data_IF_109561967669
#
_entry.id   IF_109561967669
#
_cell.length_a   1.000
_cell.length_b   1.000
_cell.length_c   1.000
_cell.angle_alpha   90.00
_cell.angle_beta   90.00
_cell.angle_gamma   90.00
#
_symmetry.space_group_name_H-M   'P 1'
#
loop_
_entity.id
_entity.type
_entity.pdbx_description
1 polymer ?
#
# COMPACT_ATOMS: atom_id res chain seq x y z
N UNK A 1 -39.06 12.31 51.96
CA UNK A 1 -40.03 12.28 51.19
C UNK A 1 -39.77 13.11 49.67
N UNK A 2 -39.15 14.20 49.93
CA UNK A 2 -39.00 15.36 48.93
C UNK A 2 -38.09 14.60 47.72
N UNK A 3 -37.41 13.78 47.98
CA UNK A 3 -35.96 13.57 47.44
C UNK A 3 -36.64 11.89 46.05
N UNK A 4 -37.30 11.14 47.41
CA UNK A 4 -38.30 10.01 46.12
C UNK A 4 -38.50 10.55 45.71
N UNK A 5 -39.58 11.39 45.28
CA UNK A 5 -40.50 12.16 45.16
C UNK A 5 -39.79 12.62 42.98
N UNK A 6 -38.89 13.28 43.85
CA UNK A 6 -38.19 14.04 42.58
C UNK A 6 -37.18 12.60 41.71
N UNK A 7 -36.58 11.49 42.61
CA UNK A 7 -36.19 10.68 41.85
C UNK A 7 -37.27 9.53 41.04
N UNK A 8 -38.60 9.90 41.52
CA UNK A 8 -39.67 8.96 40.61
C UNK A 8 -39.96 9.80 39.04
N UNK A 9 -39.89 10.75 39.47
CA UNK A 9 -40.01 12.28 38.53
C UNK A 9 -38.88 11.80 37.03
N UNK A 10 -37.43 12.17 38.08
CA UNK A 10 -35.79 11.77 36.82
C UNK A 10 -36.14 10.24 36.23
N UNK A 11 -36.62 9.16 36.93
CA UNK A 11 -37.10 7.85 36.04
C UNK A 11 -38.36 7.68 35.23
N UNK A 12 -39.49 8.64 35.41
CA UNK A 12 -40.14 8.80 34.10
C UNK A 12 -39.66 9.83 32.82
N UNK A 13 -39.16 10.43 33.39
CA UNK A 13 -38.42 11.53 32.43
C UNK A 13 -37.19 10.74 31.65
N UNK A 14 -36.83 10.20 32.26
CA UNK A 14 -35.51 8.61 31.75
C UNK A 14 -36.08 7.64 30.61
N UNK A 15 -37.50 7.16 31.05
CA UNK A 15 -38.04 6.46 30.48
C UNK A 15 -38.92 7.16 29.07
N UNK A 16 -39.25 8.41 29.40
CA UNK A 16 -39.40 9.30 28.24
C UNK A 16 -38.77 9.60 27.37
N UNK A 17 -37.39 9.85 27.72
CA UNK A 17 -36.08 10.05 26.88
C UNK A 17 -35.93 8.80 25.84
N UNK A 18 -35.67 7.59 26.68
CA UNK A 18 -35.26 6.56 25.81
C UNK A 18 -36.32 5.64 24.91
N UNK A 19 -37.90 6.35 25.10
CA UNK A 19 -39.00 5.86 24.09
C UNK A 19 -38.76 6.67 22.65
N UNK A 20 -38.26 7.96 23.05
CA UNK A 20 -37.89 9.19 21.81
C UNK A 20 -37.01 8.63 21.46
N UNK A 21 -35.70 8.22 21.69
CA UNK A 21 -34.49 8.28 21.11
C UNK A 21 -34.89 6.17 20.67
N UNK A 22 -35.54 5.69 20.84
CA UNK A 22 -35.79 4.37 20.53
C UNK A 22 -36.59 4.63 18.87
N UNK A 23 -37.74 5.45 19.18
CA UNK A 23 -38.44 6.04 17.84
C UNK A 23 -37.56 6.79 16.90
N UNK A 24 -36.78 7.48 17.17
CA UNK A 24 -35.43 8.07 16.21
C UNK A 24 -34.75 6.68 15.32
N UNK A 25 -34.15 6.05 16.42
CA UNK A 25 -33.39 5.34 15.92
C UNK A 25 -34.18 4.51 14.74
N UNK A 26 -35.14 4.24 15.07
CA UNK A 26 -35.95 3.42 14.29
C UNK A 26 -36.12 3.67 12.77
N UNK A 27 -36.92 5.41 12.94
CA UNK A 27 -36.50 6.15 11.77
C UNK A 27 -35.30 6.15 10.84
N UNK A 28 -34.11 6.50 11.91
CA UNK A 28 -33.14 6.29 11.06
C UNK A 28 -33.02 5.55 10.30
N UNK A 29 -32.82 3.78 11.05
CA UNK A 29 -33.02 2.89 10.27
C UNK A 29 -33.32 2.57 9.11
N UNK A 30 -35.18 2.38 8.93
CA UNK A 30 -35.38 2.92 7.93
C UNK A 30 -35.60 3.86 7.00
N UNK A 31 -34.70 5.20 6.90
CA UNK A 31 -34.11 6.07 6.18
C UNK A 31 -33.12 5.50 5.64
N UNK A 32 -31.89 5.38 6.30
CA UNK A 32 -30.90 3.92 5.87
C UNK A 32 -31.11 3.08 5.05
N UNK A 33 -31.98 2.23 4.86
CA UNK A 33 -33.01 1.06 4.46
C UNK A 33 -33.39 1.48 3.11
N UNK A 34 -34.27 2.65 3.62
CA UNK A 34 -34.64 3.53 1.78
C UNK A 34 -33.30 3.60 0.50
N UNK A 35 -32.57 4.43 1.82
CA UNK A 35 -31.33 4.79 0.38
C UNK A 35 -30.56 3.80 0.10
N UNK A 36 -30.05 2.34 0.74
CA UNK A 36 -29.75 1.29 0.33
C UNK A 36 -30.25 0.91 -0.97
N UNK A 37 -31.48 0.48 -0.79
CA UNK A 37 -32.32 0.31 -1.62
C UNK A 37 -32.52 1.38 -3.10
N UNK A 38 -32.15 2.49 -2.99
CA UNK A 38 -32.05 3.43 -3.58
C UNK A 38 -30.34 3.41 -4.78
N UNK A 39 -29.99 3.17 -4.07
CA UNK A 39 -28.49 3.12 -4.00
C UNK A 39 -28.33 1.24 -4.92
N UNK A 40 -28.66 0.55 -4.23
CA UNK A 40 -29.35 -1.02 -5.32
C UNK A 40 -29.85 -1.05 -6.42
N UNK A 41 -30.51 -0.13 -6.42
CA UNK A 41 -31.36 0.26 -7.72
C UNK A 41 -30.99 1.08 -8.83
N UNK A 42 -30.33 1.97 -8.30
CA UNK A 42 -29.05 2.81 -9.69
C UNK A 42 -28.45 2.28 -10.14
N UNK A 43 -27.48 1.25 -9.05
CA UNK A 43 -26.09 0.38 -9.45
C UNK A 43 -26.91 -0.63 -10.28
N UNK A 44 -27.85 -1.58 -10.48
CA UNK A 44 -28.56 -2.56 -10.77
C UNK A 44 -29.24 -1.56 -12.26
N UNK A 45 -29.57 -0.24 -12.53
CA UNK A 45 -30.34 0.31 -13.93
C UNK A 45 -28.61 0.90 -14.69
N UNK A 46 -27.67 0.64 -14.13
CA UNK A 46 -26.03 0.84 -14.78
C UNK A 46 -25.59 -0.47 -15.26
N UNK A 47 -26.05 -1.23 -15.27
CA UNK A 47 -25.00 -2.41 -16.24
C UNK A 47 -23.98 -1.97 -17.21
N UNK A 48 -22.39 -1.64 -16.50
CA UNK A 48 -21.43 -1.82 -17.25
C UNK A 48 -21.64 -2.74 -18.36
N UNK A 49 -22.30 -1.97 -19.73
CA UNK A 49 -22.57 -2.51 -20.51
C UNK A 49 -21.20 -3.06 -21.14
N UNK A 50 -20.53 -4.09 -21.61
CA UNK A 50 -19.37 -4.82 -22.22
C UNK A 50 -19.78 -4.24 -23.96
N UNK A 51 -19.66 -2.82 -24.00
CA UNK A 51 -19.21 -2.35 -25.38
C UNK A 51 -17.70 -2.62 -24.89
N UNK A 52 -17.28 -3.57 -25.97
CA UNK A 52 -16.22 -3.46 -27.03
C UNK A 52 -15.60 -1.98 -26.87
N UNK A 53 -15.27 -1.53 -25.80
CA UNK A 53 -14.60 0.19 -26.14
C UNK A 53 -13.21 0.03 -26.48
N UNK A 54 -13.05 -0.81 -26.61
CA UNK A 54 -11.34 -0.52 -27.17
C UNK A 54 -11.31 0.00 -28.54
N UNK A 55 -12.20 -0.06 -29.25
CA UNK A 55 -12.30 0.70 -30.59
C UNK A 55 -12.21 2.19 -30.88
N UNK A 56 -12.40 2.91 -29.54
CA UNK A 56 -12.74 3.95 -29.16
C UNK A 56 -11.51 4.94 -28.90
N UNK A 57 -10.54 4.19 -28.08
CA UNK A 57 -9.25 4.47 -27.95
C UNK A 57 -8.38 5.54 -28.36
N UNK A 58 -8.41 6.56 -28.82
CA UNK A 58 -7.11 7.21 -29.42
C UNK A 58 -5.94 6.19 -29.64
N UNK A 59 -5.48 6.10 -30.57
CA UNK A 59 -4.09 5.70 -30.52
C UNK A 59 -2.92 6.69 -29.89
N UNK A 60 -3.29 6.37 -28.48
CA UNK A 60 -1.70 6.75 -27.65
C UNK A 60 -0.46 5.60 -28.14
N UNK A 61 0.58 6.65 -28.40
CA UNK A 61 2.08 6.12 -28.22
C UNK A 61 2.12 4.91 -27.33
N UNK A 62 2.42 3.90 -27.51
CA UNK A 62 2.60 2.81 -26.99
C UNK A 62 4.09 3.34 -25.66
N UNK A 63 4.74 4.21 -26.03
CA UNK A 63 6.22 4.46 -25.50
C UNK A 63 5.65 5.79 -23.90
N UNK A 64 6.41 5.25 -23.41
CA UNK A 64 6.44 6.73 -22.42
C UNK A 64 7.28 6.76 -21.53
N UNK A 65 8.19 7.67 -21.48
CA UNK A 65 9.45 8.24 -20.85
C UNK A 65 8.95 9.03 -19.71
N UNK A 66 9.98 7.90 -18.41
CA UNK A 66 9.37 9.04 -17.09
C UNK A 66 10.74 9.31 -16.73
N UNK A 67 10.76 10.41 -16.36
CA UNK A 67 12.54 11.12 -15.30
C UNK A 67 12.45 10.48 -14.27
N UNK A 68 12.90 9.74 -13.50
CA UNK A 68 13.26 9.64 -12.32
C UNK A 68 13.31 11.17 -11.04
N UNK A 69 12.66 10.74 -10.16
CA UNK A 69 12.12 11.91 -9.38
C UNK A 69 13.45 12.06 -8.61
N UNK A 70 13.99 10.80 -7.87
CA UNK A 70 14.84 10.74 -7.15
C UNK A 70 15.65 9.68 -6.97
N UNK A 71 17.04 9.27 -6.73
CA UNK A 71 17.71 8.20 -6.37
C UNK A 71 18.12 7.60 -4.82
N UNK A 72 17.85 6.03 -5.03
CA UNK A 72 18.23 5.65 -3.40
C UNK A 72 19.77 5.19 -3.46
N UNK A 73 20.27 6.02 -2.24
CA UNK A 73 21.31 5.46 -0.92
C UNK A 73 21.42 4.06 -0.91
N UNK A 74 21.53 2.74 -0.67
CA UNK A 74 21.31 1.75 0.16
C UNK A 74 22.15 1.02 0.39
N UNK A 75 22.08 0.53 1.29
CA UNK A 75 23.24 -0.55 1.82
C UNK A 75 23.76 -2.01 0.94
N UNK A 76 22.66 -2.23 -0.38
CA UNK A 76 23.04 -3.50 -0.92
C UNK A 76 23.88 -2.49 -2.48
N UNK A 77 24.75 -3.31 -2.74
CA UNK A 77 25.50 -2.81 -3.84
C UNK A 77 25.77 -3.91 -4.57
N UNK A 78 25.00 -5.15 -4.63
CA UNK A 78 24.25 -6.12 -5.40
C UNK A 78 23.38 -6.45 -5.45
N UNK A 79 22.65 -7.43 -6.13
CA UNK A 79 21.39 -8.23 -6.03
C UNK A 79 21.21 -8.84 -5.08
N UNK A 80 22.20 -9.68 -4.77
CA UNK A 80 22.64 -10.62 -3.64
C UNK A 80 22.48 -10.42 -2.64
N UNK A 81 21.87 -10.84 -2.01
CA UNK A 81 21.31 -10.62 -0.30
C UNK A 81 20.10 -9.21 -0.14
N UNK A 82 19.45 -8.69 -1.09
CA UNK A 82 18.76 -8.02 -1.13
C UNK A 82 17.28 -8.56 -0.60
N UNK A 83 16.24 -8.32 0.58
CA UNK A 83 15.36 -8.65 1.35
C UNK A 83 14.61 -8.79 -0.43
N UNK A 84 13.71 -10.23 -0.38
CA UNK A 84 12.91 -10.52 -1.42
C UNK A 84 11.76 -9.42 -1.43
N UNK A 85 11.06 -8.98 0.12
CA UNK A 85 10.28 -8.26 0.58
C UNK A 85 10.41 -7.04 1.35
N UNK A 86 10.14 -5.72 1.62
CA UNK A 86 10.70 -4.50 2.56
C UNK A 86 10.46 -5.38 3.98
N UNK A 87 9.37 -6.21 4.64
CA UNK A 87 8.96 -6.38 5.54
C UNK A 87 9.96 -7.49 5.86
N UNK A 88 10.35 -7.93 5.36
CA UNK A 88 11.62 -9.57 5.54
C UNK A 88 13.14 -8.93 6.50
N UNK A 89 13.25 -7.66 5.78
CA UNK A 89 14.40 -7.24 7.07
C UNK A 89 14.31 -5.75 7.60
N UNK A 90 13.60 -4.93 8.87
CA UNK A 90 13.51 -4.17 8.89
C UNK A 90 14.63 -2.94 9.21
N UNK A 91 15.59 -4.09 9.52
CA UNK A 91 17.18 -3.12 9.69
C UNK A 91 18.06 -2.58 8.64
N UNK A 92 17.29 -2.88 7.29
CA UNK A 92 17.86 -2.71 6.07
C UNK A 92 17.77 -0.69 5.85
N UNK A 93 18.89 -0.30 6.39
CA UNK A 93 19.17 1.24 5.96
C UNK A 93 19.06 1.77 4.46
N UNK A 94 18.35 3.02 4.20
CA UNK A 94 18.63 3.91 2.79
C UNK A 94 18.73 5.05 2.98
N UNK A 95 18.85 5.34 2.05
CA UNK A 95 18.42 6.64 1.61
C UNK A 95 17.52 7.39 -0.04
N UNK A 96 16.89 8.23 0.08
CA UNK A 96 16.37 8.30 -1.22
C UNK A 96 16.84 9.79 -1.46
N UNK A 97 17.29 10.88 -2.38
CA UNK A 97 17.51 11.83 -2.57
C UNK A 97 16.79 12.21 -3.70
N UNK A 98 16.00 13.52 -3.69
CA UNK A 98 15.08 14.38 -4.81
C UNK A 98 16.31 14.86 -5.34
N UNK A 99 16.36 14.85 -7.01
CA UNK A 99 16.89 15.40 -7.97
C UNK A 99 16.93 17.06 -7.72
N UNK A 100 17.63 17.81 -7.83
CA UNK A 100 17.67 19.31 -8.01
C UNK A 100 17.38 19.87 -9.80
N UNK A 101 17.31 18.65 -10.72
CA UNK A 101 17.06 18.80 -11.60
C UNK A 101 15.43 18.64 -11.92
N UNK A 102 15.14 18.57 -11.64
CA UNK A 102 13.31 18.27 -10.76
C UNK A 102 12.91 19.74 -10.49
N UNK A 103 13.23 19.73 -9.53
CA UNK A 103 12.91 21.06 -8.81
C UNK A 103 13.82 21.85 -8.44
N UNK A 104 13.39 23.15 -8.84
CA UNK A 104 14.28 24.13 -8.00
C UNK A 104 14.78 24.68 -6.46
N UNK A 105 13.38 23.60 -6.19
CA UNK A 105 13.99 23.53 -4.32
C UNK A 105 13.15 22.36 -4.47
N UNK A 106 13.87 21.59 -4.22
CA UNK A 106 13.21 19.70 -3.70
C UNK A 106 13.14 19.71 -2.80
N UNK A 107 13.27 20.06 -1.39
CA UNK A 107 12.76 20.30 -0.02
C UNK A 107 11.18 20.36 -0.05
N UNK A 108 11.15 21.64 -1.25
CA UNK A 108 9.56 21.83 -1.09
C UNK A 108 8.45 20.81 -1.34
N UNK A 109 8.95 19.34 -2.06
CA UNK A 109 7.89 19.20 -2.39
C UNK A 109 7.52 17.81 -1.31
N UNK A 110 8.68 17.78 0.02
CA UNK A 110 9.01 16.79 1.03
C UNK A 110 7.84 17.62 2.01
N UNK A 111 7.14 18.71 2.28
CA UNK A 111 7.12 19.51 3.19
C UNK A 111 5.27 18.48 3.24
N UNK A 112 5.04 18.36 5.16
CA UNK A 112 3.83 17.61 5.43
C UNK A 112 4.10 16.40 5.41
N UNK A 113 5.26 15.50 4.36
CA UNK A 113 5.72 13.95 4.41
C UNK A 113 6.28 13.50 6.15
N UNK A 114 6.88 14.52 6.81
CA UNK A 114 7.11 13.68 8.05
C UNK A 114 6.33 13.53 8.84
N UNK A 115 4.56 13.87 8.66
CA UNK A 115 3.74 13.28 9.59
C UNK A 115 3.12 11.85 9.48
N UNK A 116 3.80 11.37 8.76
CA UNK A 116 3.53 9.47 7.88
C UNK A 116 5.00 9.08 8.43
N UNK A 117 4.75 7.63 8.82
CA UNK A 117 5.30 6.41 9.52
C UNK A 117 5.94 5.75 8.16
N UNK A 118 5.44 5.74 7.16
CA UNK A 118 5.63 4.76 5.98
C UNK A 118 5.41 5.76 4.83
N UNK A 119 6.08 5.42 3.66
CA UNK A 119 5.49 5.59 2.54
C UNK A 119 5.66 4.90 1.54
N UNK A 120 5.18 4.31 0.39
CA UNK A 120 5.13 3.90 -0.99
C UNK A 120 6.14 4.25 -1.80
N UNK A 121 6.83 3.76 -2.36
CA UNK A 121 8.39 4.00 -3.17
C UNK A 121 8.02 3.04 -4.42
N UNK A 122 7.64 3.69 -5.62
CA UNK A 122 7.36 3.37 -7.01
C UNK A 122 9.00 3.66 -7.38
N UNK A 123 9.76 2.30 -8.24
CA UNK A 123 10.68 2.51 -8.21
C UNK A 123 11.09 1.61 -9.74
N UNK A 124 12.48 2.03 -10.42
CA UNK A 124 12.39 0.79 -11.74
C UNK A 124 13.65 0.01 -11.55
N UNK A 125 13.52 -1.44 -11.56
CA UNK A 125 14.24 -2.41 -11.28
C UNK A 125 15.42 -2.20 -13.16
N UNK A 126 16.44 -1.19 -12.63
CA UNK A 126 16.98 -0.42 -13.42
C UNK A 126 18.38 -1.67 -13.73
N UNK A 127 18.54 -2.47 -13.14
CA UNK A 127 19.38 -3.69 -13.89
C UNK A 127 18.66 -5.11 -14.20
N UNK A 128 17.17 -4.90 -14.36
CA UNK A 128 17.48 -6.47 -14.76
C UNK A 128 17.45 -6.93 -15.93
N UNK A 129 18.57 -6.68 -16.78
CA UNK A 129 19.11 -6.89 -17.84
C UNK A 129 18.26 -6.34 -19.06
N UNK A 130 18.87 -6.25 -20.13
CA UNK A 130 17.89 -5.96 -21.41
C UNK A 130 17.45 -7.06 -21.95
N UNK A 131 16.35 -7.52 -21.57
CA UNK A 131 15.38 -8.63 -21.74
C UNK A 131 14.80 -8.18 -23.12
N UNK A 132 15.30 -8.25 -24.54
CA UNK A 132 14.45 -7.92 -25.25
C UNK A 132 13.17 -9.12 -25.66
N UNK A 133 12.83 -10.00 -24.82
CA UNK A 133 11.46 -10.33 -24.61
C UNK A 133 11.60 -10.55 -23.36
N UNK A 134 10.10 -9.95 -22.85
CA UNK A 134 9.53 -10.46 -21.65
C UNK A 134 8.82 -11.64 -21.34
N UNK A 135 9.21 -12.65 -20.50
CA UNK A 135 7.99 -13.42 -20.86
C UNK A 135 6.95 -13.28 -20.07
N UNK A 136 5.45 -14.15 -20.46
CA UNK A 136 4.60 -14.24 -19.62
C UNK A 136 4.36 -15.04 -18.05
N UNK A 137 5.16 -15.63 -18.19
CA UNK A 137 5.37 -16.88 -16.83
C UNK A 137 6.85 -16.72 -16.50
N UNK A 138 6.73 -16.74 -15.40
CA UNK A 138 8.11 -16.71 -14.28
C UNK A 138 7.95 -18.13 -12.98
N UNK A 139 9.17 -18.63 -12.96
CA UNK A 139 9.13 -19.12 -11.93
C UNK A 139 9.65 -18.83 -10.53
N UNK A 140 8.30 -18.20 -9.24
CA UNK A 140 8.11 -17.74 -8.35
C UNK A 140 9.26 -18.94 -7.44
N UNK A 141 10.21 -18.44 -6.21
CA UNK A 141 10.85 -18.98 -5.58
C UNK A 141 10.44 -19.93 -4.61
N UNK A 142 9.11 -19.54 -4.07
CA UNK A 142 8.54 -20.04 -3.22
C UNK A 142 7.49 -21.29 -4.03
N UNK A 143 6.94 -21.36 -5.02
CA UNK A 143 6.26 -22.15 -5.63
C UNK A 143 6.90 -23.09 -5.97
N UNK A 144 7.87 -23.85 -5.67
CA UNK A 144 8.52 -25.05 -6.03
C UNK A 144 8.56 -25.77 -7.15
N UNK A 145 9.03 -24.65 -8.27
CA UNK A 145 9.13 -24.90 -9.76
C UNK A 145 8.20 -24.82 -10.35
N UNK A 146 6.81 -24.44 -10.01
CA UNK A 146 5.52 -24.12 -10.59
C UNK A 146 6.05 -22.64 -11.55
N UNK A 147 5.48 -22.58 -12.56
CA UNK A 147 5.18 -21.57 -14.09
C UNK A 147 3.75 -20.77 -13.42
N UNK A 148 3.66 -19.74 -12.82
CA UNK A 148 2.60 -19.15 -13.07
C UNK A 148 3.11 -17.49 -13.70
N UNK A 149 1.82 -16.88 -14.00
CA UNK A 149 1.73 -15.63 -14.63
C UNK A 149 2.19 -14.46 -14.27
N UNK A 150 3.35 -13.72 -14.89
CA UNK A 150 4.13 -12.50 -14.53
C UNK A 150 3.11 -11.82 -13.30
N UNK A 151 1.83 -11.68 -13.63
CA UNK A 151 0.83 -10.59 -12.80
C UNK A 151 0.53 -10.97 -11.47
N UNK A 152 0.12 -12.30 -11.72
CA UNK A 152 0.34 -13.10 -10.16
C UNK A 152 1.53 -12.99 -9.43
N UNK A 153 2.43 -12.47 -9.59
CA UNK A 153 4.10 -12.46 -9.30
C UNK A 153 4.17 -11.21 -8.79
N UNK A 154 5.05 -10.38 -8.03
CA UNK A 154 6.01 -9.89 -7.45
C UNK A 154 7.45 -9.88 -8.48
N UNK A 155 7.75 -10.46 -9.41
CA UNK A 155 8.66 -10.93 -10.32
C UNK A 155 9.35 -9.22 -11.03
N UNK A 156 10.62 -9.55 -10.85
CA UNK A 156 11.54 -7.97 -11.30
C UNK A 156 10.97 -7.68 -12.86
N UNK A 157 11.45 -9.28 -13.38
CA UNK A 157 11.01 -9.08 -14.96
C UNK A 157 9.53 -9.41 -15.41
N UNK A 158 9.41 -7.83 -15.45
CA UNK A 158 8.02 -7.60 -16.38
C UNK A 158 7.90 -6.57 -17.58
N UNK A 159 6.86 -5.97 -18.06
CA UNK A 159 6.84 -5.40 -19.12
C UNK A 159 7.44 -3.80 -18.91
N UNK A 160 6.78 -3.61 -18.12
CA UNK A 160 6.84 -2.20 -17.13
C UNK A 160 7.60 -2.71 -15.94
N UNK A 161 8.68 -2.77 -15.70
CA UNK A 161 9.50 -2.47 -14.85
C UNK A 161 9.76 -2.18 -13.47
N UNK A 162 8.38 -1.80 -12.90
CA UNK A 162 8.01 -0.85 -12.05
C UNK A 162 7.81 -1.93 -10.94
N UNK A 163 8.08 -1.20 -9.66
CA UNK A 163 8.42 -1.98 -8.36
C UNK A 163 7.42 -1.36 -7.66
N UNK A 164 7.38 -1.88 -6.33
CA UNK A 164 6.31 -1.17 -5.07
C UNK A 164 7.06 -1.62 -4.01
N UNK A 165 7.33 -0.73 -2.89
CA UNK A 165 8.25 -0.84 -1.66
C UNK A 165 6.90 0.01 -0.64
N UNK A 166 6.89 -0.57 0.68
CA UNK A 166 6.51 0.29 1.41
C UNK A 166 7.32 0.10 2.15
N UNK A 167 7.88 1.07 2.64
CA UNK A 167 9.44 1.61 3.60
C UNK A 167 8.74 2.52 5.05
N UNK A 168 9.63 2.53 5.97
CA UNK A 168 9.51 3.11 7.25
C UNK A 168 10.52 4.57 6.60
N UNK A 169 9.68 5.62 6.92
CA UNK A 169 10.34 6.79 7.14
C UNK A 169 10.67 6.86 8.45
N UNK A 170 12.38 7.11 8.44
CA UNK A 170 12.53 7.67 9.72
C UNK A 170 12.83 9.09 9.90
N UNK A 171 13.57 9.82 9.34
CA UNK A 171 13.66 11.24 9.27
C UNK A 171 13.74 12.12 7.71
N UNK A 172 13.39 13.24 7.42
CA UNK A 172 13.59 13.94 6.36
C UNK A 172 14.79 14.91 6.66
N UNK A 173 15.96 15.09 5.90
CA UNK A 173 16.84 16.51 5.83
C UNK A 173 17.02 17.33 4.87
N UNK A 174 16.68 18.03 4.30
CA UNK A 174 16.56 18.76 3.49
C UNK A 174 15.66 18.09 2.00
N UNK A 175 16.47 17.74 0.94
CA UNK A 175 15.58 16.70 -0.21
C UNK A 175 16.08 15.43 -0.01
N UNK A 176 16.55 15.10 1.33
CA UNK A 176 16.82 13.28 1.52
C UNK A 176 16.07 12.73 2.56
N UNK A 177 15.35 12.32 2.39
CA UNK A 177 14.79 10.63 3.12
C UNK A 177 15.50 10.20 3.65
N UNK A 178 15.49 9.71 4.82
CA UNK A 178 15.93 8.14 5.86
C UNK A 178 14.91 7.00 5.88
N UNK A 179 15.21 6.14 5.56
CA UNK A 179 14.05 5.17 4.97
C UNK A 179 14.76 4.11 5.91
N UNK A 180 13.97 2.98 6.75
CA UNK A 180 14.57 1.75 6.95
C UNK A 180 13.03 0.90 6.55
N UNK A 181 13.76 -0.55 6.19
CA UNK A 181 13.11 -1.97 5.84
C UNK A 181 13.08 -2.00 4.36
N UNK A 182 13.93 -1.39 3.46
CA UNK A 182 14.51 -1.17 2.25
C UNK A 182 14.76 -2.44 1.99
N UNK A 183 14.34 -2.54 0.31
CA UNK A 183 14.87 -3.87 -0.37
C UNK A 183 14.79 -3.13 -1.67
N UNK A 184 15.74 -2.16 -1.78
CA UNK A 184 16.30 -1.44 -3.13
C UNK A 184 17.74 -1.63 -3.30
N UNK A 185 17.96 -2.16 -4.36
CA UNK A 185 19.52 -1.76 -4.81
C UNK A 185 19.86 -0.40 -4.92
N UNK A 186 21.31 0.26 -4.50
CA UNK A 186 22.03 0.75 -4.27
C UNK A 186 21.69 2.13 -5.86
N UNK A 187 21.88 3.04 -5.79
CA UNK A 187 21.22 3.80 -7.63
C UNK A 187 20.02 3.46 -8.48
N UNK A 188 19.44 2.69 -6.91
CA UNK A 188 17.75 2.35 -8.26
C UNK A 188 16.74 3.67 -8.22
N UNK A 189 16.71 4.13 -9.73
CA UNK A 189 15.91 4.72 -9.36
C UNK A 189 14.54 5.32 -8.90
N UNK A 190 14.07 6.12 -8.39
CA UNK A 190 12.52 6.18 -8.24
C UNK A 190 11.87 7.38 -8.91
N UNK A 191 10.66 6.83 -9.27
CA UNK A 191 9.59 6.90 -10.28
C UNK A 191 8.77 8.40 -9.17
N UNK A 192 8.15 7.60 -8.08
CA UNK A 192 7.32 8.40 -7.17
C UNK A 192 7.30 8.07 -6.01
N UNK A 193 7.12 8.76 -4.72
CA UNK A 193 6.30 8.39 -3.44
C UNK A 193 5.33 8.92 -3.28
N UNK A 194 4.63 8.09 -2.23
CA UNK A 194 3.56 8.63 -1.65
C UNK A 194 2.92 8.00 -0.03
N UNK A 195 2.57 8.55 0.94
CA UNK A 195 2.49 8.62 2.30
C UNK A 195 1.85 7.09 2.08
N UNK A 196 1.71 6.21 2.98
CA UNK A 196 0.96 5.10 3.57
C UNK A 196 -0.47 5.96 3.85
N UNK A 197 -1.82 5.53 4.10
CA UNK A 197 -2.22 5.39 4.72
C UNK A 197 -3.31 4.41 4.73
N UNK A 198 -3.61 3.80 6.55
CA UNK A 198 -3.37 2.39 6.09
C UNK A 198 -5.59 2.61 5.96
N UNK A 199 -6.33 3.41 5.99
CA UNK A 199 -7.77 3.59 6.00
C UNK A 199 -7.77 3.20 4.12
N UNK A 200 -7.28 3.85 3.21
CA UNK A 200 -7.21 3.71 1.76
C UNK A 200 -6.38 2.16 1.42
N UNK A 201 -5.21 1.83 1.81
CA UNK A 201 -4.35 0.69 1.71
C UNK A 201 -4.65 -0.53 2.10
N UNK A 202 -5.19 -0.38 2.83
CA UNK A 202 -5.74 -2.08 3.35
C UNK A 202 -7.08 -2.04 2.56
N UNK A 203 -7.08 -3.57 2.31
CA UNK A 203 -8.43 -3.65 1.64
C UNK A 203 -9.73 -4.25 2.91
N UNK A 204 -10.29 -4.02 2.66
CA UNK A 204 -11.86 -4.16 3.82
C UNK A 204 -12.23 -5.71 3.37
N UNK A 205 -11.93 -6.04 2.93
CA UNK A 205 -12.20 -7.70 2.69
C UNK A 205 -10.96 -8.29 2.65
N UNK A 206 -10.46 -8.47 3.25
CA UNK A 206 -9.12 -9.20 3.32
C UNK A 206 -9.50 -10.77 3.31
N UNK A 207 -9.50 -11.32 1.95
CA UNK A 207 -10.03 -12.71 2.05
C UNK A 207 -8.49 -13.07 2.45
N UNK A 208 -8.42 -14.04 3.20
CA UNK A 208 -7.51 -15.30 3.91
C UNK A 208 -7.39 -16.18 3.22
N UNK A 209 -6.71 -15.38 2.07
CA UNK A 209 -5.59 -16.61 1.41
C UNK A 209 -4.77 -16.17 1.59
N UNK A 210 -4.13 -17.21 2.30
CA UNK A 210 -2.47 -17.12 2.63
C UNK A 210 -2.57 -17.35 4.61
N UNK A 211 -3.01 -18.73 4.38
CA UNK A 211 -2.36 -19.21 5.58
C UNK A 211 -1.76 -20.85 5.54
N UNK A 212 -0.99 -21.34 5.08
CA UNK A 212 0.03 -21.21 6.15
C UNK A 212 1.40 -21.08 6.38
N UNK A 213 1.79 -20.20 7.11
CA UNK A 213 3.29 -19.73 7.74
C UNK A 213 3.74 -18.57 8.59
N UNK A 214 2.96 -18.99 9.68
CA UNK A 214 3.47 -18.84 11.32
C UNK A 214 3.92 -19.75 11.79
N UNK A 215 5.56 -20.28 11.25
CA UNK A 215 6.36 -20.78 12.30
C UNK A 215 7.57 -20.30 11.37
N UNK A 216 7.94 -19.04 11.70
CA UNK A 216 9.73 -19.14 11.65
C UNK A 216 9.88 -18.07 12.58
N UNK A 217 9.27 -18.12 13.58
CA UNK A 217 10.21 -17.42 15.20
C UNK A 217 10.41 -18.52 15.53
N UNK A 218 12.14 -18.30 15.93
CA UNK A 218 13.00 -19.38 16.75
C UNK A 218 14.16 -20.26 15.72
N UNK A 219 15.20 -19.97 16.55
CA UNK A 219 16.22 -20.13 16.53
C UNK A 219 17.25 -20.16 15.52
N UNK A 220 17.67 -19.02 15.36
CA UNK A 220 19.63 -18.78 14.95
C UNK A 220 20.24 -19.61 15.93
N UNK A 221 20.69 -20.69 15.64
CA UNK A 221 21.58 -21.47 16.52
C UNK A 221 22.92 -20.44 15.53
N UNK A 222 23.64 -19.91 16.42
CA UNK A 222 25.09 -19.53 16.44
C UNK A 222 25.78 -20.59 16.66
N UNK A 223 26.52 -21.14 15.55
CA UNK A 223 27.76 -22.18 16.13
C UNK A 223 28.91 -21.23 16.01
N UNK A 224 29.43 -21.04 17.43
CA UNK A 224 30.61 -20.37 17.91
C UNK A 224 31.80 -21.86 17.56
N UNK A 225 32.48 -21.46 15.92
CA UNK A 225 33.45 -22.15 16.10
C UNK A 225 34.64 -21.22 16.69
N UNK A 226 35.52 -21.46 18.13
CA UNK A 226 36.44 -20.79 18.51
C UNK A 226 37.65 -21.83 17.97
N UNK A 227 38.89 -21.27 17.77
CA UNK A 227 39.83 -21.27 17.45
C UNK A 227 40.54 -21.59 15.70
#
# INVERSE_FOLDING_TARGET
>A
MAEFEKLVTDVQIARRELKNIRQECVKQKANLKSEIAKIKEFLSKSPIKEKDTFSSIKKVDPNFYMTPVGFISSCFKTKNGIPRQPSLCLAAKGTLTIEKRIFSNPEHSLIGLKEFSHIWILFVFHENGSHTAVKAKVHPPRLNGTSVGVFSTRSPHRPCPIGLSLTKLDKIEGSTLFLSGIDLLDGTPVLDIKPYIPLYDIPLNLKETLREETDCFFSLHFSTRKQ
#
